data_IF_350611388830
#
_entry.id   IF_350611388830
#
_cell.length_a   1.000
_cell.length_b   1.000
_cell.length_c   1.000
_cell.angle_alpha   90.00
_cell.angle_beta   90.00
_cell.angle_gamma   90.00
#
_symmetry.space_group_name_H-M   'P 1'
#
loop_
_entity.id
_entity.type
_entity.pdbx_description
1 polymer ?
#
# COMPACT_ATOMS: atom_id res chain seq x y z
N UNK A 1 13.69 12.81 -9.65
CA UNK A 1 13.66 11.03 -9.79
C UNK A 1 12.72 11.06 -9.00
N UNK A 2 11.26 10.33 -9.11
CA UNK A 2 10.75 9.79 -7.84
C UNK A 2 11.12 8.63 -7.13
N UNK A 3 10.90 8.27 -6.06
CA UNK A 3 11.68 6.63 -5.03
C UNK A 3 11.08 6.39 -4.24
N UNK A 4 10.71 5.49 -4.11
CA UNK A 4 10.00 4.12 -3.30
C UNK A 4 11.21 4.57 -1.79
N UNK A 5 10.50 4.86 -0.60
CA UNK A 5 11.11 4.50 0.61
C UNK A 5 10.77 4.12 1.62
N UNK A 6 9.29 4.34 2.12
CA UNK A 6 9.42 3.04 3.10
C UNK A 6 7.75 2.24 2.82
N UNK A 7 7.39 1.51 3.07
CA UNK A 7 6.39 0.19 3.42
C UNK A 7 5.61 -0.14 4.56
N UNK A 8 4.64 0.28 4.90
CA UNK A 8 4.29 -0.21 6.63
C UNK A 8 2.99 -1.35 5.60
N UNK A 9 2.94 -2.56 6.53
CA UNK A 9 1.67 -3.40 6.31
C UNK A 9 1.30 -3.96 7.55
N UNK A 10 0.16 -3.70 7.75
CA UNK A 10 -0.80 -4.33 9.28
C UNK A 10 -2.10 -5.09 8.76
N UNK A 11 -2.36 -6.05 9.45
CA UNK A 11 -3.22 -6.73 9.16
C UNK A 11 -4.06 -7.29 7.70
N UNK A 12 -3.02 -6.98 6.60
CA UNK A 12 -2.89 -8.06 5.59
C UNK A 12 -2.37 -9.60 5.82
N UNK A 13 -2.66 -10.25 4.73
CA UNK A 13 -2.76 -11.71 4.75
C UNK A 13 -2.24 -12.52 6.07
N UNK A 14 -1.09 -12.61 6.11
CA UNK A 14 -0.11 -12.99 7.37
C UNK A 14 0.60 -12.01 7.89
N UNK A 15 -0.14 -10.73 8.03
CA UNK A 15 0.69 -9.94 9.00
C UNK A 15 -0.55 -9.52 9.62
N UNK A 16 0.16 -9.85 10.83
CA UNK A 16 -0.65 -9.23 11.87
C UNK A 16 -1.46 -7.55 12.06
N UNK A 17 -3.15 -7.53 12.89
CA UNK A 17 -3.11 -6.43 12.46
C UNK A 17 -3.54 -5.66 14.26
N UNK A 18 -2.08 -6.09 14.85
CA UNK A 18 -1.84 -5.65 15.88
C UNK A 18 -0.02 -5.18 16.09
N UNK A 19 0.46 -5.72 15.05
CA UNK A 19 1.84 -5.31 14.95
C UNK A 19 2.16 -4.63 13.19
N UNK A 20 2.89 -3.85 13.50
CA UNK A 20 3.46 -3.15 12.21
C UNK A 20 4.16 -3.82 11.36
N UNK A 21 4.61 -4.43 10.40
CA UNK A 21 5.94 -5.09 9.77
C UNK A 21 6.35 -3.20 8.68
N UNK A 22 7.62 -3.31 8.57
CA UNK A 22 7.81 -1.94 8.29
C UNK A 22 9.48 -2.37 7.31
N UNK A 23 9.11 -2.18 5.68
CA UNK A 23 10.22 -2.62 5.11
C UNK A 23 10.76 -1.28 4.35
N UNK A 24 12.30 -0.87 4.41
CA UNK A 24 12.92 0.26 3.97
C UNK A 24 13.27 -0.66 2.88
N UNK A 25 13.30 0.85 1.70
CA UNK A 25 13.71 0.77 0.58
C UNK A 25 15.26 1.28 0.41
N UNK A 26 16.32 0.53 0.27
CA UNK A 26 17.04 0.93 -0.02
C UNK A 26 17.83 0.98 -1.55
N UNK A 27 19.17 1.85 -1.84
CA UNK A 27 19.58 2.47 -3.49
C UNK A 27 20.58 1.44 -3.10
N UNK A 28 20.85 0.92 -4.34
CA UNK A 28 20.15 1.12 -5.69
C UNK A 28 19.12 -0.05 -5.68
N UNK A 29 19.51 -1.49 -5.08
CA UNK A 29 18.85 -2.46 -4.69
C UNK A 29 18.19 -2.83 -2.98
N UNK A 30 16.74 -3.64 -3.18
CA UNK A 30 16.62 -3.73 -2.00
C UNK A 30 16.12 -5.57 -1.91
N UNK A 31 16.75 -5.78 -1.84
CA UNK A 31 16.67 -7.91 -1.22
C UNK A 31 15.19 -7.83 -0.59
N UNK A 32 14.22 -8.54 -1.25
CA UNK A 32 13.33 -9.18 -0.61
C UNK A 32 13.35 -10.52 -0.66
N UNK A 33 13.40 -11.59 0.51
CA UNK A 33 13.19 -13.15 0.56
C UNK A 33 12.01 -13.35 1.41
N UNK A 34 11.59 -14.76 1.02
CA UNK A 34 10.48 -15.14 1.69
C UNK A 34 10.59 -17.13 1.39
N UNK A 35 10.18 -18.00 2.39
CA UNK A 35 9.01 -18.65 2.30
C UNK A 35 7.98 -18.51 1.45
N UNK A 36 7.91 -19.83 0.66
CA UNK A 36 6.52 -20.47 0.17
C UNK A 36 5.37 -20.62 1.41
N UNK A 37 4.43 -19.36 1.41
CA UNK A 37 3.16 -20.35 1.49
C UNK A 37 2.85 -19.81 3.11
N UNK A 38 3.49 -18.59 2.96
CA UNK A 38 2.84 -17.15 4.29
C UNK A 38 1.37 -16.69 4.01
N UNK A 39 0.19 -17.24 4.60
CA UNK A 39 -0.75 -16.50 4.52
C UNK A 39 -2.01 -17.27 4.55
N UNK A 40 -2.44 -18.23 5.49
CA UNK A 40 -4.31 -18.57 5.83
C UNK A 40 -4.12 -18.78 6.67
N UNK A 41 -5.08 -17.56 7.81
CA UNK A 41 -6.38 -17.67 8.11
C UNK A 41 -6.45 -16.13 8.87
N UNK A 42 -7.91 -15.47 9.00
CA UNK A 42 -8.17 -14.25 9.93
C UNK A 42 -8.96 -15.59 11.23
N UNK A 43 -8.11 -15.96 11.93
CA UNK A 43 -8.49 -16.53 13.16
C UNK A 43 -9.39 -15.86 14.38
N UNK A 44 -10.72 -16.01 14.19
CA UNK A 44 -11.09 -15.23 15.25
C UNK A 44 -11.59 -14.13 15.66
N UNK A 45 -11.10 -13.26 14.98
CA UNK A 45 -11.42 -11.96 15.55
C UNK A 45 -12.88 -11.36 14.64
N UNK A 46 -13.84 -11.04 14.23
CA UNK A 46 -15.16 -10.49 13.60
C UNK A 46 -15.21 -9.54 12.77
N UNK A 47 -14.14 -8.72 13.20
CA UNK A 47 -13.24 -7.58 12.13
C UNK A 47 -12.19 -6.76 12.50
N UNK A 48 -11.49 -6.98 11.13
CA UNK A 48 -9.96 -6.93 10.94
C UNK A 48 -9.97 -6.08 10.11
N UNK A 49 -8.98 -4.62 10.87
CA UNK A 49 -8.87 -3.46 9.58
C UNK A 49 -7.23 -3.83 9.23
N UNK A 50 -6.98 -4.06 7.41
CA UNK A 50 -5.90 -4.03 7.08
C UNK A 50 -5.23 -2.76 6.62
N UNK A 51 -4.22 -2.41 6.69
CA UNK A 51 -3.88 -1.12 6.19
C UNK A 51 -2.53 -1.06 6.17
N UNK A 52 -2.43 -0.42 4.57
CA UNK A 52 -0.36 -0.39 3.71
C UNK A 52 -0.25 1.34 3.96
N UNK A 53 1.08 1.36 4.19
CA UNK A 53 1.25 2.81 3.98
C UNK A 53 2.41 3.03 3.18
N UNK A 54 2.39 3.80 2.04
CA UNK A 54 3.58 3.79 1.27
C UNK A 54 4.20 5.00 1.52
N UNK A 55 5.23 5.43 1.52
CA UNK A 55 6.21 6.96 1.79
C UNK A 55 7.20 6.77 0.50
N UNK A 56 7.17 7.51 -0.09
CA UNK A 56 8.31 8.01 -1.37
C UNK A 56 8.42 9.48 -1.75
N UNK A 57 9.51 9.54 -2.12
CA UNK A 57 9.52 11.23 -2.88
C UNK A 57 9.15 10.92 -4.55
N UNK A 58 8.20 12.22 -4.54
CA UNK A 58 7.94 12.34 -5.83
C UNK A 58 8.65 12.77 -7.03
N UNK A 59 7.82 13.17 -8.19
CA UNK A 59 9.15 13.93 -9.48
C UNK A 59 9.37 15.00 -8.88
N UNK A 60 8.57 15.71 -8.03
CA UNK A 60 8.71 16.94 -7.46
C UNK A 60 10.46 16.85 -6.49
N UNK A 61 10.17 16.10 -5.81
CA UNK A 61 11.49 15.90 -4.58
C UNK A 61 10.59 15.72 -3.14
N UNK A 62 9.62 16.26 -3.44
CA UNK A 62 8.80 15.70 -1.86
C UNK A 62 8.20 14.50 -1.06
N UNK A 63 8.48 14.55 -0.58
CA UNK A 63 7.98 13.39 0.85
C UNK A 63 6.40 13.30 0.50
N UNK A 64 5.72 11.88 -0.11
CA UNK A 64 4.60 11.98 0.14
C UNK A 64 3.92 10.64 0.55
N UNK A 65 3.00 10.33 1.62
CA UNK A 65 2.98 8.85 1.99
C UNK A 65 1.19 8.72 2.01
N UNK A 66 0.89 8.05 1.35
CA UNK A 66 -0.20 7.44 1.21
C UNK A 66 -0.38 6.22 1.92
N UNK A 67 -2.06 6.18 2.18
CA UNK A 67 -2.34 4.92 3.23
C UNK A 67 -3.48 4.14 2.23
N UNK A 68 -3.57 3.18 2.45
CA UNK A 68 -4.85 2.46 2.05
C UNK A 68 -5.76 1.94 3.31
N UNK A 69 -6.92 1.47 3.31
CA UNK A 69 -7.08 0.62 4.42
C UNK A 69 -8.02 -0.07 3.51
N UNK A 70 -8.73 -1.45 4.14
CA UNK A 70 -9.55 -2.34 4.08
C UNK A 70 -10.10 -2.90 5.22
N UNK A 71 -11.18 -3.07 5.27
CA UNK A 71 -12.09 -4.00 6.64
C UNK A 71 -12.43 -5.27 6.01
N UNK A 72 -12.07 -6.17 7.14
CA UNK A 72 -12.84 -7.50 6.77
C UNK A 72 -13.14 -7.74 7.87
N UNK A 73 -14.66 -7.90 7.53
CA UNK A 73 -15.80 -8.22 8.58
C UNK A 73 -15.90 -9.58 8.29
N UNK A 74 -16.40 -10.73 9.06
CA UNK A 74 -17.10 -12.00 9.72
C UNK A 74 -18.39 -12.00 10.40
N UNK A 75 -19.38 -12.28 8.82
CA UNK A 75 -20.90 -12.07 9.24
C UNK A 75 -20.90 -13.81 9.02
N UNK A 76 -21.06 -14.57 10.47
CA UNK A 76 -20.91 -15.89 10.26
C UNK A 76 -20.03 -16.73 9.60
N UNK A 77 -20.31 -17.51 8.85
CA UNK A 77 -19.80 -18.16 7.50
C UNK A 77 -19.13 -17.56 6.39
N UNK A 78 -19.62 -16.09 6.55
CA UNK A 78 -19.13 -14.87 5.25
C UNK A 78 -18.13 -14.39 5.64
N UNK A 79 -17.14 -14.18 4.64
CA UNK A 79 -16.31 -12.72 5.05
C UNK A 79 -16.78 -12.03 4.40
N UNK A 80 -16.82 -10.07 4.25
CA UNK A 80 -17.33 -9.31 3.71
C UNK A 80 -15.95 -8.52 3.85
N UNK A 81 -15.61 -7.63 3.09
CA UNK A 81 -14.18 -6.87 1.92
C UNK A 81 -15.24 -5.58 2.01
N UNK A 82 -14.56 -4.33 3.08
CA UNK A 82 -15.11 -3.57 2.70
C UNK A 82 -13.67 -2.23 2.16
N UNK A 83 -13.40 -1.74 1.06
CA UNK A 83 -12.34 -0.95 1.15
C UNK A 83 -12.65 0.54 1.67
N UNK A 84 -11.75 0.83 2.45
CA UNK A 84 -12.09 2.57 3.12
C UNK A 84 -11.19 3.69 2.20
N UNK A 85 -12.15 4.61 2.53
CA UNK A 85 -11.09 6.08 1.81
C UNK A 85 -9.40 5.96 2.17
N UNK A 86 -8.71 5.86 1.11
CA UNK A 86 -7.16 6.30 1.17
C UNK A 86 -7.17 7.91 1.77
N UNK A 87 -5.73 7.65 2.28
CA UNK A 87 -5.60 9.10 2.92
C UNK A 87 -4.15 9.26 2.23
N UNK A 88 -4.08 10.79 1.51
CA UNK A 88 -2.45 10.91 1.20
C UNK A 88 -2.31 12.28 2.25
N UNK A 89 -0.96 12.01 2.80
CA UNK A 89 -0.44 13.22 3.66
C UNK A 89 0.83 13.53 2.67
N UNK A 90 0.97 15.06 2.55
CA UNK A 90 2.46 15.54 1.66
C UNK A 90 2.66 16.80 2.49
N UNK A 91 3.64 17.37 2.61
CA UNK A 91 3.74 18.85 2.41
C UNK A 91 3.40 19.91 1.43
N UNK A 92 2.86 20.98 2.22
CA UNK A 92 2.32 21.69 1.05
C UNK A 92 3.09 22.86 1.69
N UNK A 93 4.03 23.94 1.27
CA UNK A 93 4.31 25.03 1.98
C UNK A 93 5.16 25.28 2.95
N UNK A 94 5.83 24.40 3.62
CA UNK A 94 6.15 23.65 4.83
C UNK A 94 5.73 23.19 5.91
N UNK A 95 3.73 22.79 5.25
CA UNK A 95 2.74 22.41 6.34
C UNK A 95 2.38 20.56 5.87
N UNK A 96 2.20 20.24 6.77
CA UNK A 96 1.97 18.60 6.64
C UNK A 96 0.23 18.66 5.87
N UNK A 97 -0.23 18.34 5.02
CA UNK A 97 -1.51 18.31 4.67
C UNK A 97 -1.76 17.30 4.99
N UNK A 98 -2.83 16.59 5.49
CA UNK A 98 -3.81 14.78 5.06
C UNK A 98 -4.88 15.20 4.65
N UNK A 99 -5.13 14.66 3.81
CA UNK A 99 -6.46 14.23 2.36
C UNK A 99 -6.59 13.09 2.43
N UNK A 100 -8.28 13.16 2.57
CA UNK A 100 -8.98 11.64 2.30
C UNK A 100 -9.42 11.82 1.18
N UNK A 101 -9.76 11.00 0.02
CA UNK A 101 -9.79 10.80 -0.73
C UNK A 101 -10.39 9.12 -1.32
N UNK A 102 -11.43 9.40 -2.56
CA UNK A 102 -11.51 7.80 -2.80
C UNK A 102 -10.30 7.02 -3.65
N UNK A 103 -10.47 5.86 -4.07
CA UNK A 103 -9.49 4.77 -4.50
C UNK A 103 -9.07 5.65 -5.65
N UNK A 104 -10.16 5.50 -7.16
CA UNK A 104 -9.82 5.88 -7.83
C UNK A 104 -8.93 7.70 -8.16
N UNK A 105 -9.39 8.42 -7.74
CA UNK A 105 -8.57 9.74 -7.24
C UNK A 105 -7.12 9.63 -6.58
N UNK A 106 -7.02 8.56 -5.53
CA UNK A 106 -5.37 8.15 -5.39
C UNK A 106 -5.29 7.76 -6.24
N UNK A 107 -5.45 6.29 -7.13
CA UNK A 107 -4.74 6.12 -8.10
C UNK A 107 -4.36 7.52 -9.26
N UNK A 108 -5.28 7.69 -9.29
CA UNK A 108 -4.85 9.28 -10.69
C UNK A 108 -3.44 9.77 -9.89
N UNK A 109 -3.54 10.34 -8.78
CA UNK A 109 -2.49 11.14 -8.05
C UNK A 109 -1.09 9.82 -8.07
N UNK A 110 -1.60 8.95 -8.05
CA UNK A 110 -0.17 8.04 -7.65
C UNK A 110 0.50 8.02 -8.68
N UNK A 111 0.09 7.81 -10.10
CA UNK A 111 0.63 8.05 -11.40
C UNK A 111 1.17 9.65 -11.83
N UNK A 112 0.56 10.54 -11.11
CA UNK A 112 1.10 11.87 -11.36
C UNK A 112 2.17 12.31 -10.22
N UNK A 113 2.55 11.31 -9.23
CA UNK A 113 3.59 11.94 -8.10
C UNK A 113 4.62 10.97 -8.87
N UNK A 114 4.58 9.84 -8.73
CA UNK A 114 5.63 8.68 -9.65
C UNK A 114 6.23 9.47 -10.86
N UNK A 115 5.11 10.07 -11.54
CA UNK A 115 5.75 9.72 -12.75
C UNK A 115 5.78 8.67 -14.19
N UNK A 116 5.29 8.45 -13.71
CA UNK A 116 5.05 7.11 -14.91
C UNK A 116 3.60 6.63 -14.68
N UNK A 117 3.21 5.86 -16.18
CA UNK A 117 2.07 5.74 -16.89
C UNK A 117 0.87 4.67 -16.08
N UNK A 118 -0.02 4.70 -16.04
CA UNK A 118 -0.93 3.34 -15.36
C UNK A 118 -0.01 1.94 -15.73
N UNK A 119 -0.12 2.26 -16.74
CA UNK A 119 0.57 0.73 -17.49
C UNK A 119 1.93 0.16 -17.23
N UNK A 120 2.74 0.75 -16.80
CA UNK A 120 4.02 1.02 -16.58
C UNK A 120 4.06 0.77 -14.86
N UNK A 121 3.11 1.40 -14.12
CA UNK A 121 2.68 1.01 -12.78
C UNK A 121 2.25 -0.33 -12.46
N UNK A 122 0.89 -0.32 -13.39
CA UNK A 122 0.11 -1.90 -13.04
C UNK A 122 0.93 -3.34 -13.70
N UNK A 123 1.90 -3.26 -14.92
CA UNK A 123 2.00 -4.29 -16.02
C UNK A 123 3.90 -4.47 -15.60
N UNK A 124 4.28 -3.24 -15.46
CA UNK A 124 5.68 -3.39 -15.52
C UNK A 124 6.57 -3.72 -14.23
N UNK A 125 6.11 -2.56 -13.24
CA UNK A 125 6.80 -2.52 -12.03
C UNK A 125 5.74 -3.34 -10.95
N UNK A 126 5.28 -3.27 -11.18
CA UNK A 126 3.74 -3.87 -10.10
C UNK A 126 2.81 -5.00 -10.76
N UNK A 127 3.66 -5.72 -11.17
CA UNK A 127 3.14 -6.93 -12.14
C UNK A 127 2.58 -8.04 -11.20
N UNK A 128 1.53 -9.07 -11.36
CA UNK A 128 1.11 -9.71 -10.42
C UNK A 128 2.11 -11.00 -10.71
N UNK A 129 2.51 -11.64 -9.49
CA UNK A 129 3.18 -12.99 -9.61
C UNK A 129 2.32 -13.83 -10.72
N UNK A 130 1.10 -14.23 -10.50
CA UNK A 130 0.85 -14.99 -11.43
C UNK A 130 0.38 -13.81 -12.64
N UNK A 131 0.54 -12.86 -12.87
CA UNK A 131 0.59 -11.56 -14.37
C UNK A 131 2.10 -12.17 -14.65
N UNK A 132 2.73 -12.40 -14.95
CA UNK A 132 3.71 -12.15 -14.28
C UNK A 132 4.89 -13.57 -15.77
N UNK A 133 4.15 -13.56 -16.75
CA UNK A 133 5.09 -13.98 -18.44
C UNK A 133 5.93 -13.83 -18.68
N UNK A 134 6.75 -12.88 -18.04
CA UNK A 134 8.13 -12.93 -18.34
C UNK A 134 8.79 -13.99 -18.40
#
# INVERSE_FOLDING_TARGET
>A
MSSIEKMQVCGIRSYSHQERCVIEFQKPLTLIVGHNGAGKTVAGEQEVKGQIKLKFKDVTGNYVVVTRTLVAQQKGKKLETRTMDGVIMREVHGQRQSISSKCAEINREMISFLGVSKAVLETVIFCHQEESNW
#
